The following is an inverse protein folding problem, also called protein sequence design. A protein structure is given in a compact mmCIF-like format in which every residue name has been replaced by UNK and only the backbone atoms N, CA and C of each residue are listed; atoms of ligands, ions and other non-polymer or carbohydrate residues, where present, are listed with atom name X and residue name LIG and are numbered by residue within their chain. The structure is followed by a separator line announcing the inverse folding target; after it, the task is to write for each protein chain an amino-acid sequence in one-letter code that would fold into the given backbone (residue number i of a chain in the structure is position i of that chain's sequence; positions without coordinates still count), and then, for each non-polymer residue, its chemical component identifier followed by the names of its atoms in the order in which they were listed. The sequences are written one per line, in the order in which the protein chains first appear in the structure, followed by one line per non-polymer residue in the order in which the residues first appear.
data_IF_409116685932
#
_entry.id   IF_409116685932
#
_cell.length_a   1.000
_cell.length_b   1.000
_cell.length_c   1.000
_cell.angle_alpha   90.00
_cell.angle_beta   90.00
_cell.angle_gamma   90.00
#
_symmetry.space_group_name_H-M   'P 1'
#
loop_
_entity.id
_entity.type
_entity.pdbx_description
1 polymer ?
#
# COMPACT_ATOMS: atom_id res chain seq x y z
N UNK A 1 -2.65 -18.45 2.64
CA UNK A 1 -1.28 -17.81 2.83
C UNK A 1 -1.90 -16.10 2.08
N UNK A 2 -1.86 -16.51 0.97
CA UNK A 2 -1.92 -15.36 -0.62
C UNK A 2 -3.73 -14.58 0.24
N UNK A 3 -4.81 -15.15 0.01
CA UNK A 3 -6.38 -14.82 0.41
C UNK A 3 -5.72 -14.05 1.75
N UNK A 4 -5.56 -14.58 3.10
CA UNK A 4 -5.58 -13.55 4.20
C UNK A 4 -4.70 -12.58 4.28
N UNK A 5 -3.38 -12.89 3.57
CA UNK A 5 -2.32 -11.80 2.92
C UNK A 5 -3.11 -10.77 2.22
N UNK A 6 -3.84 -10.64 1.01
CA UNK A 6 -4.35 -10.14 0.24
C UNK A 6 -5.96 -9.81 1.15
N UNK A 7 -6.53 -9.94 1.70
CA UNK A 7 -7.36 -9.46 2.63
C UNK A 7 -7.21 -8.57 3.60
N UNK A 8 -5.56 -8.21 4.28
CA UNK A 8 -5.24 -8.14 5.18
C UNK A 8 -4.85 -6.54 4.80
N UNK A 9 -4.71 -6.21 3.74
CA UNK A 9 -4.44 -4.67 2.36
C UNK A 9 -6.00 -3.96 2.91
N UNK A 10 -7.18 -4.22 2.06
CA UNK A 10 -7.90 -3.33 2.26
C UNK A 10 -8.44 -2.91 4.29
N UNK A 11 -8.44 -4.24 4.89
CA UNK A 11 -8.63 -3.89 6.25
C UNK A 11 -7.58 -3.22 6.44
N UNK A 12 -6.71 -3.42 6.31
CA UNK A 12 -5.35 -2.31 7.24
C UNK A 12 -5.77 -0.62 6.36
N UNK A 13 -6.19 -0.93 5.42
CA UNK A 13 -6.25 0.38 4.33
C UNK A 13 -7.61 1.10 4.71
N UNK A 14 -8.48 0.83 5.15
CA UNK A 14 -10.17 1.36 6.25
C UNK A 14 -9.39 1.70 7.14
N UNK A 15 -9.11 0.93 7.89
CA UNK A 15 -8.28 1.34 9.58
C UNK A 15 -7.41 2.83 9.19
N UNK A 16 -6.17 2.67 8.07
CA UNK A 16 -5.85 3.72 8.26
C UNK A 16 -6.53 5.15 7.63
N UNK A 17 -7.86 4.86 6.53
CA UNK A 17 -8.37 5.81 6.42
C UNK A 17 -9.36 6.59 7.45
N UNK A 18 -9.49 5.70 8.03
CA UNK A 18 -10.84 6.33 9.03
C UNK A 18 -9.84 6.93 10.30
N UNK A 19 -8.81 6.57 10.88
CA UNK A 19 -7.94 6.52 11.93
C UNK A 19 -7.25 8.27 12.07
N UNK A 20 -7.33 8.55 10.30
CA UNK A 20 -6.74 9.91 10.25
C UNK A 20 -5.44 10.75 10.54
N UNK A 21 -4.84 9.62 10.93
CA UNK A 21 -3.20 10.00 11.92
C UNK A 21 -2.05 9.07 10.87
N UNK A 22 -1.23 8.76 11.16
CA UNK A 22 0.18 8.00 10.55
C UNK A 22 0.65 7.09 11.77
N UNK A 23 0.24 7.45 12.58
CA UNK A 23 0.61 6.61 13.82
C UNK A 23 -0.06 5.10 13.82
N UNK A 24 1.45 4.14 13.78
CA UNK A 24 0.88 2.91 13.45
C UNK A 24 0.72 2.65 12.13
N UNK A 25 1.21 3.38 11.38
CA UNK A 25 1.22 3.06 9.84
C UNK A 25 2.83 3.30 9.49
N UNK A 26 3.31 1.99 8.76
CA UNK A 26 4.91 2.40 8.05
C UNK A 26 4.69 2.05 6.64
N UNK A 27 5.37 2.99 6.29
CA UNK A 27 5.35 3.99 5.19
C UNK A 27 6.56 2.75 4.23
N UNK A 28 7.60 2.68 5.05
CA UNK A 28 8.76 2.55 4.30
C UNK A 28 8.67 0.69 3.88
N UNK A 29 7.62 0.11 4.57
CA UNK A 29 7.39 -1.44 4.48
C UNK A 29 6.53 -1.65 3.40
N UNK A 30 5.41 -0.45 2.79
CA UNK A 30 4.82 -0.27 1.79
C UNK A 30 5.49 -0.05 0.51
N UNK A 31 6.78 0.57 0.70
CA UNK A 31 7.57 1.26 -0.65
C UNK A 31 7.94 -0.27 -0.88
N UNK A 32 9.42 -0.72 0.12
CA UNK A 32 9.55 -1.83 -0.22
C UNK A 32 8.85 -3.32 -1.14
N UNK A 33 7.25 -3.19 -0.81
CA UNK A 33 6.09 -4.35 -1.24
C UNK A 33 6.10 -3.43 -2.40
N UNK A 34 6.19 -2.66 -3.00
CA UNK A 34 5.32 -1.78 -4.03
C UNK A 34 6.77 -2.29 -5.28
N UNK A 35 7.98 -2.03 -4.64
CA UNK A 35 9.28 -2.01 -5.07
C UNK A 35 9.28 -3.87 -5.68
N UNK A 36 8.93 -4.50 -4.51
CA UNK A 36 8.57 -5.99 -5.06
C UNK A 36 8.22 -6.70 -5.84
N UNK A 37 6.48 -5.32 -5.96
CA UNK A 37 5.65 -6.14 -7.05
C UNK A 37 5.96 -5.29 -8.50
N UNK A 38 6.55 -4.51 -8.37
CA UNK A 38 7.77 -4.13 -9.41
C UNK A 38 8.49 -4.72 -10.36
N UNK A 39 9.31 -5.15 -9.46
CA UNK A 39 10.48 -6.17 -9.63
C UNK A 39 9.38 -7.83 -10.19
N UNK A 40 8.57 -8.69 -9.20
CA UNK A 40 7.60 -9.45 -9.90
C UNK A 40 6.96 -9.40 -11.32
N UNK A 41 6.45 -8.42 -11.59
CA UNK A 41 5.88 -8.07 -12.80
C UNK A 41 6.90 -8.01 -13.84
N UNK A 42 7.66 -7.03 -13.71
CA UNK A 42 8.91 -7.01 -14.79
C UNK A 42 9.43 -8.29 -15.24
N UNK A 43 9.42 -9.96 -14.02
CA UNK A 43 9.84 -10.92 -14.23
C UNK A 43 8.75 -11.58 -15.22
N UNK A 44 7.73 -11.11 -14.76
CA UNK A 44 6.58 -11.60 -15.46
C UNK A 44 6.57 -11.46 -17.50
N UNK A 45 6.42 -10.25 -17.00
CA UNK A 45 7.37 -9.84 -18.99
C UNK A 45 8.54 -10.43 -19.68
N UNK A 46 9.87 -10.70 -18.84
CA UNK A 46 10.84 -10.93 -19.00
C UNK A 46 10.69 -12.29 -19.64
N UNK A 47 10.06 -12.95 -18.54
CA UNK A 47 9.56 -14.65 -19.50
C UNK A 47 8.42 -15.36 -19.94
N UNK A 48 7.93 -14.37 -20.52
CA UNK A 48 6.64 -14.12 -21.40
C UNK A 48 5.47 -15.74 -20.61
N UNK A 49 5.94 -15.55 -18.96
CA UNK A 49 5.35 -16.30 -17.86
C UNK A 49 3.72 -15.33 -17.44
N UNK A 50 2.77 -14.84 -18.64
CA UNK A 50 1.40 -14.04 -18.60
C UNK A 50 0.73 -14.95 -17.98
N UNK A 51 0.56 -15.56 -16.57
CA UNK A 51 -0.52 -16.28 -15.98
C UNK A 51 -1.59 -15.05 -15.11
N UNK A 52 -2.74 -15.56 -15.04
CA UNK A 52 -3.50 -14.92 -13.71
C UNK A 52 -2.86 -14.80 -12.56
N UNK A 53 -1.93 -15.02 -12.66
CA UNK A 53 -1.10 -14.38 -11.30
C UNK A 53 -0.64 -12.77 -11.30
N UNK A 54 -0.40 -12.57 -13.01
CA UNK A 54 -0.48 -10.86 -12.57
C UNK A 54 -1.32 -10.22 -12.46
N UNK A 55 -2.65 -10.76 -12.87
CA UNK A 55 -3.65 -9.74 -12.58
C UNK A 55 -3.63 -9.52 -11.11
N UNK A 56 -3.58 -10.71 -9.92
CA UNK A 56 -3.22 -10.41 -8.37
C UNK A 56 -1.96 -9.63 -7.98
N UNK A 57 -0.99 -9.37 -9.03
CA UNK A 57 0.03 -8.62 -8.65
C UNK A 57 -0.03 -7.29 -8.73
N UNK A 58 -0.89 -6.96 -10.10
CA UNK A 58 -1.65 -5.31 -10.33
C UNK A 58 -2.95 -4.75 -9.18
N UNK A 59 -3.15 -5.90 -9.03
CA UNK A 59 -3.67 -5.61 -7.81
C UNK A 59 -3.74 -5.61 -6.43
N UNK A 60 -2.54 -5.78 -5.93
CA UNK A 60 -2.02 -5.50 -4.91
C UNK A 60 -0.79 -4.09 -5.01
N UNK A 61 -0.52 -3.96 -5.97
CA UNK A 61 0.17 -2.78 -6.60
C UNK A 61 -0.83 -1.81 -6.64
N UNK A 62 -2.18 -1.86 -6.71
CA UNK A 62 -3.31 -0.83 -6.80
C UNK A 62 -3.54 -0.47 -5.21
N UNK A 63 -3.50 -1.85 -4.36
CA UNK A 63 -3.89 -1.66 -3.18
C UNK A 63 -2.83 -0.93 -2.07
N UNK A 64 -1.37 -0.92 -2.28
CA UNK A 64 -0.35 -0.55 -1.81
C UNK A 64 -0.03 0.56 -2.51
N UNK A 65 -0.74 1.31 -3.64
CA UNK A 65 -0.31 2.72 -4.11
C UNK A 65 -1.58 3.28 -3.27
N UNK A 66 -2.90 2.89 -3.03
CA UNK A 66 -3.70 3.62 -2.51
C UNK A 66 -3.36 3.53 -1.08
N UNK A 67 -2.75 2.94 -0.53
CA UNK A 67 -2.17 2.92 1.22
C UNK A 67 -0.94 3.69 1.38
N UNK A 68 -0.09 3.86 0.32
CA UNK A 68 0.62 5.40 0.33
C UNK A 68 0.08 6.58 -0.03
N UNK A 69 -1.00 6.95 -0.84
CA UNK A 69 -1.77 8.01 -1.07
C UNK A 69 -2.42 8.09 0.34
N UNK A 70 -3.27 7.81 1.10
CA UNK A 70 -4.03 7.67 2.28
C UNK A 70 -3.06 7.69 3.18
N UNK A 71 -2.06 7.10 3.66
CA UNK A 71 -0.50 7.75 4.30
C UNK A 71 -0.28 9.16 3.80
N UNK A 72 -0.28 9.65 2.80
CA UNK A 72 0.47 11.36 2.84
C UNK A 72 -0.58 12.29 2.97
N UNK A 73 -2.30 11.69 2.45
CA UNK A 73 -2.67 12.06 3.08
C UNK A 73 -3.10 12.45 4.28
N UNK A 74 -2.98 11.50 5.49
CA UNK A 74 -2.92 11.69 7.28
C UNK A 74 -1.81 12.32 7.54
N UNK A 75 -0.44 12.32 7.05
CA UNK A 75 0.90 13.23 7.24
C UNK A 75 0.50 14.04 7.27
N UNK A 76 -0.42 14.85 6.46
CA UNK A 76 -1.04 16.23 6.31
C UNK A 76 -1.60 16.75 7.50
N UNK A 77 -2.94 15.52 7.24
CA UNK A 77 -3.37 15.94 8.54
C UNK A 77 -2.55 16.04 9.75
N UNK A 78 -2.03 15.24 10.02
CA UNK A 78 -0.77 15.36 11.12
C UNK A 78 0.05 16.58 11.45
N UNK A 79 0.60 16.85 10.44
CA UNK A 79 1.38 18.26 9.84
C UNK A 79 0.36 19.35 10.56
N UNK A 80 -1.13 19.40 9.94
CA UNK A 80 -2.10 20.56 10.74
C UNK A 80 -2.34 20.46 11.73
N UNK A 81 -3.09 19.08 12.35
CA UNK A 81 -2.79 19.28 13.81
C UNK A 81 -1.78 19.72 14.63
N UNK A 82 -0.61 19.31 14.16
CA UNK A 82 1.01 19.18 15.51
C UNK A 82 1.23 21.41 15.00
N UNK A 83 0.76 21.98 13.72
CA UNK A 83 0.52 23.49 13.68
C UNK A 83 -0.15 24.29 14.65
N UNK A 84 -1.04 23.50 15.05
CA UNK A 84 -2.06 24.64 15.55
C UNK A 84 -1.84 24.95 16.63
N UNK A 85 -1.22 26.58 17.23
CA UNK A 85 -1.09 26.88 18.07
C UNK A 85 -2.01 26.62 19.25
N UNK A 86 -1.09 26.38 20.44
CA UNK A 86 -2.31 25.89 21.83
C UNK A 86 -2.83 27.11 22.34
#
# INVERSE_FOLDING_TARGET
MLICFAASWPFNLLKAYKARTTIGTSVTFMIIVLLGYICGIADKFVSDDITYVLAFYLFDLGLVTIGVIIYLRNRRLDLIANNSPD
#
